data_IF_681966047545
#
_entry.id   IF_681966047545
#
_cell.length_a   1.000
_cell.length_b   1.000
_cell.length_c   1.000
_cell.angle_alpha   90.00
_cell.angle_beta   90.00
_cell.angle_gamma   90.00
#
_symmetry.space_group_name_H-M   'P 1'
#
loop_
_entity.id
_entity.type
_entity.pdbx_description
1 polymer ?
#
# COMPACT_ATOMS: atom_id res chain seq x y z
N UNK A 1 -16.32 14.39 5.11
CA UNK A 1 -15.86 12.83 5.28
C UNK A 1 -14.93 12.80 5.15
N UNK A 2 -14.01 11.76 6.15
CA UNK A 2 -12.63 11.63 6.17
C UNK A 2 -12.53 10.08 4.96
N UNK A 3 -11.66 10.80 4.20
CA UNK A 3 -11.06 9.59 3.10
C UNK A 3 -9.74 8.96 3.46
N UNK A 4 -9.58 7.55 3.79
CA UNK A 4 -8.36 6.89 4.09
C UNK A 4 -8.00 6.25 2.77
N UNK A 5 -6.95 6.47 2.07
CA UNK A 5 -6.19 5.95 1.04
C UNK A 5 -6.08 4.44 1.06
N UNK A 6 -6.12 3.46 0.56
CA UNK A 6 -5.81 2.13 0.83
C UNK A 6 -4.72 1.76 -1.13
N UNK A 7 -3.67 2.07 -0.52
CA UNK A 7 -3.01 2.02 -2.04
C UNK A 7 -1.98 0.78 -1.75
N UNK A 8 -1.92 -0.08 -3.03
CA UNK A 8 -1.55 -1.51 -2.35
C UNK A 8 -1.10 -2.06 -3.77
N UNK A 9 -0.02 -2.74 -3.68
CA UNK A 9 0.49 -3.75 -5.14
C UNK A 9 -0.04 -5.51 -4.86
N UNK A 10 -0.68 -6.04 -5.20
CA UNK A 10 -0.51 -7.45 -5.27
C UNK A 10 -0.42 -8.62 -6.81
N UNK A 11 0.27 -9.76 -6.72
CA UNK A 11 0.11 -10.21 -7.65
C UNK A 11 -0.20 -11.59 -7.54
N UNK A 12 -0.47 -11.91 -6.21
CA UNK A 12 -0.86 -13.46 -5.83
C UNK A 12 -2.19 -13.16 -5.34
N UNK A 13 -2.44 -11.96 -4.83
CA UNK A 13 -4.07 -11.74 -4.31
C UNK A 13 -3.98 -11.10 -2.59
N UNK A 14 -2.89 -11.76 -2.29
CA UNK A 14 -3.31 -12.18 -0.91
C UNK A 14 -2.90 -10.10 -0.40
N UNK A 15 -2.01 -9.60 -0.98
CA UNK A 15 -1.94 -8.00 -0.43
C UNK A 15 -3.34 -7.73 -0.26
N UNK A 16 -4.51 -7.79 -1.81
CA UNK A 16 -5.56 -7.39 -1.98
C UNK A 16 -6.07 -7.83 -0.84
N UNK A 17 -6.62 -9.63 -0.81
CA UNK A 17 -7.66 -9.74 0.43
C UNK A 17 -7.21 -8.52 1.70
N UNK A 18 -5.78 -8.37 1.63
CA UNK A 18 -5.22 -7.56 3.24
C UNK A 18 -5.99 -6.09 2.89
N UNK A 19 -6.05 -5.40 1.54
CA UNK A 19 -6.20 -3.99 1.39
C UNK A 19 -7.54 -4.23 1.59
N UNK A 20 -8.69 -5.21 1.23
CA UNK A 20 -9.96 -5.08 1.38
C UNK A 20 -10.56 -5.25 2.98
N UNK A 21 -9.59 -6.06 3.50
CA UNK A 21 -10.14 -6.06 5.36
C UNK A 21 -9.94 -4.86 5.77
N UNK A 22 -9.09 -4.12 5.58
CA UNK A 22 -8.64 -3.02 5.62
C UNK A 22 -9.60 -1.89 5.85
N UNK A 23 -10.27 -2.10 4.41
CA UNK A 23 -11.21 -1.18 3.56
C UNK A 23 -12.32 -1.24 4.75
N UNK A 24 -12.74 -2.79 4.66
CA UNK A 24 -13.97 -2.83 5.78
C UNK A 24 -13.44 -2.40 7.19
N UNK A 25 -12.26 -2.29 7.97
CA UNK A 25 -12.14 -1.47 9.26
C UNK A 25 -12.27 -0.22 8.99
N UNK A 26 -11.94 0.57 8.16
CA UNK A 26 -11.75 1.90 8.03
C UNK A 26 -13.63 2.44 7.64
N UNK A 27 -14.37 1.45 6.79
CA UNK A 27 -15.59 1.92 7.11
C UNK A 27 -16.34 1.29 8.39
N UNK A 28 -16.02 0.95 9.23
CA UNK A 28 -16.56 0.81 10.45
C UNK A 28 -16.87 1.71 11.21
N UNK A 29 -15.77 2.75 11.06
CA UNK A 29 -15.78 4.20 11.67
C UNK A 29 -16.70 5.10 11.26
N UNK A 30 -17.18 5.25 11.87
CA UNK A 30 -18.21 6.50 11.68
C UNK A 30 -17.41 7.82 11.23
N UNK A 31 -18.17 8.70 10.04
CA UNK A 31 -17.48 9.16 9.16
C UNK A 31 -16.15 9.37 8.53
N UNK A 32 -15.60 8.03 8.63
CA UNK A 32 -14.73 7.41 7.61
C UNK A 32 -15.21 6.61 6.17
N UNK A 33 -14.08 6.88 5.42
CA UNK A 33 -14.68 6.02 3.62
C UNK A 33 -13.16 5.40 3.46
N UNK A 34 -12.80 4.38 2.79
CA UNK A 34 -12.10 3.57 2.79
C UNK A 34 -11.67 4.57 0.91
N UNK A 35 -10.55 4.33 0.60
CA UNK A 35 -10.44 4.60 -1.08
C UNK A 35 -9.21 3.99 -1.68
N UNK A 36 -10.17 2.52 -2.35
CA UNK A 36 -8.95 1.99 -2.69
C UNK A 36 -8.08 1.61 -3.71
N UNK A 37 -7.01 1.88 -3.97
CA UNK A 37 -6.18 2.31 -5.33
C UNK A 37 -4.91 0.64 -5.34
N UNK A 38 -4.85 0.92 -6.14
CA UNK A 38 -3.69 -0.07 -6.72
C UNK A 38 -2.40 0.57 -8.05
N UNK A 39 -1.66 0.17 -7.63
CA UNK A 39 -0.45 0.47 -9.19
C UNK A 39 -0.52 -0.50 -10.56
N UNK A 40 -0.14 0.29 -11.53
CA UNK A 40 0.06 -0.83 -12.71
C UNK A 40 1.57 -1.68 -12.45
N UNK A 41 1.40 -2.79 -12.95
CA UNK A 41 2.88 -3.07 -13.30
C UNK A 41 3.89 -2.19 -14.11
N UNK A 42 4.58 -3.02 -13.18
CA UNK A 42 6.19 -2.04 -13.65
C UNK A 42 6.46 -2.68 -15.28
N UNK A 43 6.54 -2.14 -16.56
CA UNK A 43 7.62 -2.96 -18.02
C UNK A 43 8.45 -2.64 -17.76
N UNK A 44 9.82 -3.87 -18.42
CA UNK A 44 10.80 -3.57 -18.77
C UNK A 44 10.96 -2.91 -19.82
N UNK A 45 10.26 -2.65 -20.61
CA UNK A 45 10.58 -1.46 -21.51
C UNK A 45 9.87 -0.11 -21.35
N UNK A 46 9.95 0.82 -21.91
CA UNK A 46 9.51 2.59 -21.56
C UNK A 46 8.10 2.54 -22.09
N UNK A 47 7.73 1.67 -22.97
CA UNK A 47 6.36 1.66 -24.10
C UNK A 47 5.21 1.07 -22.41
N UNK A 48 4.55 1.80 -23.08
CA UNK A 48 2.78 1.55 -21.75
C UNK A 48 3.25 0.63 -22.29
N UNK A 49 2.36 -0.62 -21.51
CA UNK A 49 2.23 -2.54 -21.80
C UNK A 49 0.59 -2.23 -21.53
N UNK A 50 0.40 -1.44 -20.10
CA UNK A 50 -1.03 -1.41 -19.83
C UNK A 50 -1.65 -0.47 -19.96
N UNK A 51 -3.27 -0.97 -19.77
CA UNK A 51 -4.84 0.29 -20.15
C UNK A 51 -4.29 1.28 -19.31
N UNK A 52 -4.30 2.88 -19.25
CA UNK A 52 -4.83 3.54 -18.59
C UNK A 52 -5.83 3.35 -17.36
N UNK A 53 -6.71 2.82 -17.67
CA UNK A 53 -7.84 1.52 -16.81
C UNK A 53 -7.30 0.51 -16.55
N UNK A 54 -7.62 -0.31 -15.14
CA UNK A 54 -6.96 -1.25 -15.33
C UNK A 54 -8.52 -2.24 -16.08
N UNK A 55 -8.38 -3.45 -16.72
CA UNK A 55 -9.49 -4.21 -16.80
C UNK A 55 -10.45 -5.05 -16.42
N UNK A 56 -9.79 -5.01 -14.60
CA UNK A 56 -10.49 -6.00 -13.73
C UNK A 56 -9.74 -5.13 -12.30
N UNK A 57 -10.42 -5.08 -11.67
CA UNK A 57 -9.93 -4.41 -9.90
C UNK A 57 -9.89 -3.13 -10.10
N UNK A 58 -9.30 -3.02 -8.86
CA UNK A 58 -9.68 -1.75 -8.23
C UNK A 58 -8.48 -0.52 -8.97
N UNK A 59 -9.37 0.42 -9.11
CA UNK A 59 -8.78 1.91 -9.66
C UNK A 59 -7.12 2.21 -9.75
N UNK A 60 -6.72 2.60 -10.63
CA UNK A 60 -5.15 2.78 -10.50
C UNK A 60 -5.27 4.12 -10.04
N UNK A 61 -3.80 4.26 -9.20
CA UNK A 61 -3.84 5.77 -7.75
C UNK A 61 -3.34 6.73 -8.87
N UNK A 62 -3.98 8.00 -8.78
CA UNK A 62 -3.39 9.10 -8.93
C UNK A 62 -2.88 10.04 -8.03
N UNK A 63 -1.98 11.14 -8.19
CA UNK A 63 -0.95 11.74 -7.38
C UNK A 63 -2.15 12.45 -6.56
N UNK A 64 -3.51 13.13 -6.96
CA UNK A 64 -4.29 13.64 -6.48
C UNK A 64 -5.02 12.77 -5.11
N UNK A 65 -5.28 11.41 -5.14
CA UNK A 65 -5.56 10.22 -4.37
C UNK A 65 -4.53 10.44 -2.89
N UNK A 66 -3.21 11.00 -3.21
CA UNK A 66 -2.58 10.69 -2.11
C UNK A 66 -2.59 12.51 -1.54
N UNK A 67 -2.69 13.81 -2.25
CA UNK A 67 -3.19 14.67 -1.78
C UNK A 67 -4.43 15.62 -0.86
N UNK A 68 -5.51 14.56 -1.59
CA UNK A 68 -6.71 14.42 -0.81
C UNK A 68 -7.15 14.04 0.34
N UNK A 69 -6.20 12.46 0.64
CA UNK A 69 -6.64 11.83 1.66
C UNK A 69 -6.09 12.22 3.09
N UNK A 70 -6.59 12.02 4.25
CA UNK A 70 -6.41 12.40 5.39
C UNK A 70 -5.15 11.37 6.16
N UNK A 71 -5.15 10.18 5.57
CA UNK A 71 -4.42 9.11 5.92
C UNK A 71 -4.31 8.22 4.31
N UNK A 72 -3.08 6.91 4.94
CA UNK A 72 -2.54 6.22 3.65
C UNK A 72 -2.70 4.88 4.52
N UNK A 73 -3.32 3.80 3.98
CA UNK A 73 -2.52 2.32 4.16
C UNK A 73 -1.66 2.13 2.92
N UNK A 74 -0.64 1.59 2.85
CA UNK A 74 0.18 0.87 1.42
C UNK A 74 0.61 -0.38 1.73
N UNK A 75 0.73 -1.17 1.08
CA UNK A 75 0.76 -2.49 0.89
C UNK A 75 1.51 -2.94 -0.39
N UNK A 76 2.41 -4.11 0.07
CA UNK A 76 2.70 -4.69 -1.24
C UNK A 76 3.20 -6.16 -0.63
N UNK A 77 3.55 -6.94 -1.34
CA UNK A 77 4.20 -8.18 -1.63
C UNK A 77 5.34 -7.61 -1.32
N UNK A 78 6.30 -8.66 -0.49
CA UNK A 78 7.45 -8.95 -0.42
C UNK A 78 8.51 -9.76 -1.71
N UNK A 79 9.42 -8.59 -1.85
CA UNK A 79 10.70 -9.30 -2.81
C UNK A 79 11.74 -8.81 -2.58
N UNK A 80 12.88 -9.65 -2.00
CA UNK A 80 14.40 -9.63 -1.71
C UNK A 80 14.69 -9.00 -0.44
N UNK A 81 13.17 -8.91 0.16
CA UNK A 81 13.12 -8.30 1.77
C UNK A 81 12.74 -6.26 1.55
N UNK A 82 12.31 -5.99 0.15
CA UNK A 82 11.72 -4.75 -0.04
C UNK A 82 10.51 -4.80 -0.76
N UNK A 83 9.59 -3.72 -0.88
CA UNK A 83 8.48 -3.43 -1.21
C UNK A 83 8.72 -3.86 -2.65
N UNK A 84 7.68 -4.12 -3.56
CA UNK A 84 7.65 -4.41 -4.85
C UNK A 84 7.97 -3.32 -6.00
N UNK A 85 8.94 -3.53 -7.21
CA UNK A 85 9.26 -2.49 -8.14
C UNK A 85 7.89 -1.41 -8.64
N UNK A 86 6.87 -2.36 -8.63
CA UNK A 86 5.77 -1.02 -9.31
C UNK A 86 4.98 0.38 -8.30
N UNK A 87 5.08 -0.52 -7.04
CA UNK A 87 5.10 0.87 -5.95
C UNK A 87 6.11 1.41 -5.56
N UNK A 88 7.15 1.14 -5.33
CA UNK A 88 8.43 2.05 -5.77
C UNK A 88 8.28 2.91 -6.72
N UNK A 89 8.15 2.52 -7.93
CA UNK A 89 8.53 3.42 -9.33
C UNK A 89 6.94 4.29 -8.82
N UNK A 90 5.70 4.29 -8.69
CA UNK A 90 5.05 5.61 -8.23
C UNK A 90 5.21 6.05 -6.92
N UNK A 91 5.90 5.42 -6.26
CA UNK A 91 6.70 6.21 -5.08
C UNK A 91 6.87 7.01 -5.31
N UNK A 92 8.65 7.11 -6.50
CA UNK A 92 9.39 7.71 -6.74
C UNK A 92 8.87 9.23 -7.91
N UNK A 93 7.68 8.86 -8.26
CA UNK A 93 6.92 9.78 -9.15
C UNK A 93 6.22 10.65 -8.32
N UNK A 94 6.19 10.84 -7.01
CA UNK A 94 5.51 11.66 -5.92
C UNK A 94 6.75 13.17 -5.17
N UNK A 95 7.90 13.14 -6.46
CA UNK A 95 8.29 14.43 -5.71
C UNK A 95 8.07 15.70 -5.99
N UNK A 96 6.90 15.75 -6.53
CA UNK A 96 5.99 16.97 -6.42
C UNK A 96 5.46 17.22 -5.60
N UNK A 97 5.39 16.26 -5.19
CA UNK A 97 4.19 16.32 -3.57
C UNK A 97 5.27 16.43 -2.07
N UNK A 98 6.01 15.79 -2.43
CA UNK A 98 6.93 15.87 -1.21
C UNK A 98 7.57 17.53 -1.34
N UNK A 99 7.69 17.78 -2.57
CA UNK A 99 7.99 19.77 -2.38
C UNK A 99 7.04 20.56 -1.99
N UNK A 100 6.04 20.08 -2.49
CA UNK A 100 4.58 21.12 -1.20
C UNK A 100 4.49 20.25 0.08
N UNK A 101 4.93 19.63 0.41
CA UNK A 101 4.76 19.39 1.56
C UNK A 101 3.51 18.55 2.24
N UNK A 102 2.64 18.27 1.02
CA UNK A 102 1.45 18.05 1.03
C UNK A 102 1.21 16.87 1.43
N UNK A 103 1.82 15.69 2.28
CA UNK A 103 1.68 14.75 3.03
C UNK A 103 2.09 14.76 4.50
N UNK A 104 2.34 15.97 5.14
CA UNK A 104 3.06 16.60 6.28
C UNK A 104 2.26 16.10 7.18
N UNK A 105 2.48 15.43 8.13
CA UNK A 105 1.72 15.32 9.17
C UNK A 105 0.08 14.44 8.97
N UNK A 106 -0.08 13.73 7.98
CA UNK A 106 -1.07 12.62 7.47
C UNK A 106 -0.61 10.95 8.00
N UNK A 107 -1.20 10.78 9.38
CA UNK A 107 -0.88 9.17 9.28
C UNK A 107 -0.74 8.29 8.03
N UNK A 108 0.71 7.14 8.75
CA UNK A 108 0.07 6.26 7.52
C UNK A 108 0.58 5.49 7.97
N UNK A 109 0.17 4.00 7.79
CA UNK A 109 0.13 2.74 8.32
C UNK A 109 0.96 1.63 6.84
N UNK A 110 1.62 0.87 6.57
CA UNK A 110 2.19 -0.44 6.23
C UNK A 110 1.51 -1.45 6.36
N UNK A 111 1.27 -2.23 5.34
CA UNK A 111 0.95 -3.90 5.46
C UNK A 111 1.76 -4.83 4.60
N UNK A 112 1.94 -6.40 5.01
CA UNK A 112 2.36 -7.29 3.77
C UNK A 112 2.17 -8.13 4.07
N UNK A 113 2.61 -8.86 2.72
CA UNK A 113 2.44 -10.52 2.90
C UNK A 113 3.49 -11.23 1.86
N UNK A 114 4.29 -12.41 2.71
CA UNK A 114 5.17 -12.82 1.73
C UNK A 114 4.95 -14.33 1.50
N UNK A 115 5.48 -15.20 1.02
CA UNK A 115 5.56 -16.49 0.99
C UNK A 115 5.82 -17.07 2.19
N UNK A 116 6.73 -16.55 3.52
CA UNK A 116 6.67 -17.95 4.16
C UNK A 116 6.59 -16.97 5.52
N UNK A 117 6.02 -17.45 6.47
CA UNK A 117 6.29 -17.12 8.13
C UNK A 117 7.63 -15.92 8.57
N UNK A 118 8.69 -15.95 8.25
CA UNK A 118 10.40 -15.19 8.12
C UNK A 118 10.36 -14.97 6.55
N UNK A 119 9.89 -14.60 5.68
CA UNK A 119 10.04 -14.41 4.44
C UNK A 119 10.45 -12.54 4.42
N UNK A 120 11.11 -12.05 5.37
CA UNK A 120 11.11 -10.74 5.10
C UNK A 120 10.56 -9.83 5.52
N UNK A 121 9.42 -10.01 6.12
CA UNK A 121 7.91 -8.92 6.76
C UNK A 121 8.56 -7.82 7.05
N UNK A 122 8.97 -7.91 8.10
CA UNK A 122 9.74 -6.65 9.05
C UNK A 122 10.26 -5.79 7.50
N UNK A 123 11.50 -6.20 6.78
CA UNK A 123 12.36 -5.63 5.90
C UNK A 123 11.34 -4.75 5.02
N UNK A 124 10.41 -5.33 4.54
CA UNK A 124 9.50 -5.13 3.35
C UNK A 124 8.85 -4.25 3.88
N UNK A 125 8.21 -4.15 5.29
CA UNK A 125 7.64 -2.87 6.24
C UNK A 125 8.20 -1.82 6.04
N UNK A 126 9.46 -1.99 6.96
CA UNK A 126 10.60 -0.57 6.64
C UNK A 126 10.80 -0.03 5.26
N UNK A 127 10.94 -1.03 4.43
CA UNK A 127 10.98 -0.07 3.19
C UNK A 127 10.00 0.59 2.44
N UNK A 128 8.87 0.38 2.98
CA UNK A 128 7.49 0.79 2.89
C UNK A 128 7.87 2.64 3.91
N UNK A 129 8.19 2.09 5.08
CA UNK A 129 7.64 3.19 6.15
C UNK A 129 9.27 4.26 5.83
N UNK A 130 9.90 3.74 5.07
CA UNK A 130 10.88 4.80 4.70
C UNK A 130 10.51 6.43 3.76
N UNK A 131 10.38 5.53 2.51
CA UNK A 131 9.34 6.74 1.63
C UNK A 131 8.59 7.71 2.80
N UNK A 132 7.30 7.06 2.98
CA UNK A 132 6.45 7.67 3.85
C UNK A 132 6.85 8.75 5.17
N UNK A 133 8.44 8.67 5.56
CA UNK A 133 9.15 9.37 6.99
C UNK A 133 9.39 10.45 6.08
N UNK A 134 10.08 10.13 4.50
CA UNK A 134 10.61 11.11 4.05
C UNK A 134 9.24 12.70 3.28
N UNK A 135 8.74 11.71 3.28
CA UNK A 135 6.95 12.51 3.17
C UNK A 135 6.63 13.46 4.30
N UNK A 136 7.03 12.96 5.56
CA UNK A 136 6.93 13.62 6.84
C UNK A 136 5.38 13.06 7.43
N UNK A 137 5.14 11.68 7.13
CA UNK A 137 4.03 11.12 7.51
C UNK A 137 4.40 10.23 9.02
N UNK A 138 3.51 10.78 9.88
CA UNK A 138 3.26 10.17 10.89
C UNK A 138 2.60 8.61 11.13
N UNK A 139 3.70 7.85 10.84
CA UNK A 139 3.75 6.10 11.13
C UNK A 139 3.13 5.74 12.35
N UNK A 140 1.50 4.81 12.36
CA UNK A 140 1.23 4.58 13.34
C UNK A 140 1.09 3.00 13.18
N UNK A 141 0.89 2.24 14.81
CA UNK A 141 0.84 1.01 13.87
C UNK A 141 -0.61 0.77 14.57
N UNK A 142 -1.26 0.16 14.10
CA UNK A 142 -2.54 -0.41 14.56
C UNK A 142 -2.99 -1.06 15.68
N UNK A 143 -3.87 -0.64 16.52
CA UNK A 143 -4.25 -1.26 17.67
C UNK A 143 -4.20 -2.68 17.79
N UNK A 144 -4.21 -3.36 16.64
CA UNK A 144 -4.54 -4.71 16.04
C UNK A 144 -3.45 -5.89 16.48
N UNK A 145 -3.23 -6.34 17.84
CA UNK A 145 -1.80 -7.06 17.50
C UNK A 145 -1.74 -8.44 17.02
N UNK A 146 -2.42 -8.56 15.66
CA UNK A 146 -2.42 -9.41 15.14
C UNK A 146 -2.57 -9.55 13.83
N UNK A 147 -3.14 -7.99 13.11
CA UNK A 147 -2.88 -7.79 11.83
C UNK A 147 -2.25 -7.70 10.94
N UNK A 148 -0.46 -7.76 11.22
CA UNK A 148 0.41 -7.11 10.77
C UNK A 148 1.63 -8.67 10.64
N UNK A 149 0.71 -9.76 10.63
CA UNK A 149 1.59 -11.06 10.89
C UNK A 149 0.37 -11.98 10.11
N UNK A 150 1.49 -12.40 8.78
CA UNK A 150 1.17 -13.34 8.23
C UNK A 150 0.23 -13.75 8.07
N UNK A 151 -1.14 -14.03 6.83
CA UNK A 151 -2.02 -14.73 6.72
C UNK A 151 -1.35 -16.17 6.76
N UNK A 152 -1.47 -17.59 6.76
CA UNK A 152 -1.26 -18.51 6.79
C UNK A 152 -0.63 -18.65 5.65
N UNK A 153 0.49 -19.34 4.93
CA UNK A 153 0.64 -19.89 3.90
C UNK A 153 -0.14 -21.44 3.31
N UNK A 154 -0.57 -20.43 2.18
CA UNK A 154 -1.59 -21.85 1.19
C UNK A 154 -1.19 -23.39 1.47
N UNK A 155 0.40 -23.09 1.74
CA UNK A 155 1.20 -24.41 1.74
C UNK A 155 1.73 -25.18 3.06
N UNK A 156 0.93 -24.49 4.17
CA UNK A 156 1.31 -25.17 5.70
C UNK A 156 -0.22 -26.18 5.78
N UNK A 157 -0.59 -26.88 4.91
CA UNK A 157 -1.92 -27.72 4.95
C UNK A 157 -1.21 -28.97 4.14
N UNK A 158 -0.56 -29.51 4.39
CA UNK A 158 0.42 -30.66 3.96
C UNK A 158 0.92 -31.76 4.72
#
# INVERSE_FOLDING_TARGET
MSEILILYYSQGGAVKDLAQLIARGVESVDGAKARIRTVSKASANCDATESDIPNSGDPYVELKDLEECIGLALGSPGYFGNMAAPLKYFLDGTTGLWLKGALINKPGAVFTSTGSMHGGNETVLLSMMLPLLHHGRIIKQPKWRHALWCQPCRWCDG
#
